data_IF_554870015713
#
_entry.id   IF_554870015713
#
_cell.length_a   1.000
_cell.length_b   1.000
_cell.length_c   1.000
_cell.angle_alpha   90.00
_cell.angle_beta   90.00
_cell.angle_gamma   90.00
#
_symmetry.space_group_name_H-M   'P 1'
#
loop_
_entity.id
_entity.type
_entity.pdbx_description
1 polymer ?
#
# COMPACT_ATOMS: atom_id res chain seq x y z
N UNK A 1 12.48 -23.59 0.11
CA UNK A 1 12.54 -22.80 0.62
C UNK A 1 11.68 -21.80 0.77
N UNK A 2 10.15 -22.74 0.58
CA UNK A 2 9.11 -21.69 0.17
C UNK A 2 8.34 -21.56 1.59
N UNK A 3 8.06 -23.06 1.89
CA UNK A 3 7.08 -23.31 3.48
C UNK A 3 7.45 -22.43 4.00
N UNK A 4 8.58 -21.90 4.88
CA UNK A 4 8.55 -21.31 6.13
C UNK A 4 7.77 -19.97 5.51
N UNK A 5 8.21 -19.16 5.19
CA UNK A 5 7.91 -17.67 4.23
C UNK A 5 6.18 -17.43 4.15
N UNK A 6 5.34 -18.50 3.66
CA UNK A 6 4.32 -18.66 3.89
C UNK A 6 3.18 -19.15 5.13
N UNK A 7 4.08 -19.67 6.05
CA UNK A 7 3.45 -19.65 7.28
C UNK A 7 3.77 -18.73 8.72
N UNK A 8 4.68 -17.55 7.32
CA UNK A 8 4.87 -16.10 8.47
C UNK A 8 3.35 -15.33 8.40
N UNK A 9 3.48 -15.35 6.37
CA UNK A 9 2.70 -14.94 5.90
C UNK A 9 0.83 -14.86 6.64
N UNK A 10 0.42 -16.21 6.45
CA UNK A 10 -0.59 -17.14 7.33
C UNK A 10 -0.81 -16.58 8.93
N UNK A 11 0.42 -16.31 9.44
CA UNK A 11 0.40 -15.93 10.74
C UNK A 11 -0.24 -14.61 11.25
N UNK A 12 0.63 -13.46 9.83
CA UNK A 12 0.16 -11.93 9.72
C UNK A 12 -1.22 -11.92 9.98
N UNK A 13 -1.53 -12.62 8.95
CA UNK A 13 -2.94 -13.16 8.89
C UNK A 13 -4.15 -12.97 9.70
N UNK A 14 -3.89 -14.52 10.56
CA UNK A 14 -4.55 -14.51 11.52
C UNK A 14 -4.08 -13.49 12.99
N UNK A 15 -3.47 -12.66 13.28
CA UNK A 15 -2.75 -11.69 13.87
C UNK A 15 -3.71 -10.52 13.58
N UNK A 16 -3.74 -9.95 12.50
CA UNK A 16 -5.00 -8.99 11.92
C UNK A 16 -6.36 -9.34 12.67
N UNK A 17 -6.39 -10.28 12.00
CA UNK A 17 -8.16 -10.46 12.27
C UNK A 17 -8.69 -10.65 13.63
N UNK A 18 -7.56 -11.42 14.68
CA UNK A 18 -7.78 -11.25 15.92
C UNK A 18 -7.52 -10.02 16.39
N UNK A 19 -7.01 -9.10 16.04
CA UNK A 19 -6.90 -7.37 16.58
C UNK A 19 -7.80 -7.02 16.20
N UNK A 20 -8.75 -7.02 14.79
CA UNK A 20 -9.94 -6.22 14.18
C UNK A 20 -11.10 -6.88 14.84
N UNK A 21 -11.01 -8.25 15.37
CA UNK A 21 -12.33 -8.71 16.33
C UNK A 21 -12.13 -8.12 17.43
N UNK A 22 -10.49 -7.97 18.17
CA UNK A 22 -10.69 -7.13 19.40
C UNK A 22 -10.62 -5.70 19.34
N UNK A 23 -10.86 -5.19 18.62
CA UNK A 23 -11.01 -3.69 18.17
C UNK A 23 -12.35 -3.27 18.08
N UNK A 24 -13.15 -4.17 17.06
CA UNK A 24 -14.91 -4.36 17.06
C UNK A 24 -15.39 -4.73 18.47
N UNK A 25 -14.77 -5.45 19.47
CA UNK A 25 -15.50 -6.02 20.76
C UNK A 25 -15.36 -4.94 21.85
N UNK A 26 -14.62 -4.01 21.78
CA UNK A 26 -14.22 -3.04 23.13
C UNK A 26 -12.99 -1.85 21.94
N UNK A 27 -13.14 -0.84 21.38
CA UNK A 27 -12.52 -0.21 20.79
C UNK A 27 -11.97 1.04 21.69
N UNK A 28 -12.51 1.45 22.92
CA UNK A 28 -11.93 1.88 23.76
C UNK A 28 -10.48 1.57 24.92
N UNK A 29 -10.39 0.31 24.68
CA UNK A 29 -9.51 -0.83 25.00
C UNK A 29 -7.75 -1.04 24.68
N UNK A 30 -8.89 -0.79 23.01
CA UNK A 30 -7.72 -1.70 21.87
C UNK A 30 -6.40 -1.17 22.05
N UNK A 31 -5.26 -2.14 22.11
CA UNK A 31 -3.55 -1.44 22.20
C UNK A 31 -3.34 -1.11 20.95
N UNK A 32 -3.10 0.27 20.64
CA UNK A 32 -2.38 0.67 19.02
C UNK A 32 -1.05 -0.16 18.87
N UNK A 33 -0.52 -0.09 20.04
CA UNK A 33 0.87 -0.94 19.79
C UNK A 33 1.11 -2.24 19.17
N UNK A 34 0.19 -3.11 19.55
CA UNK A 34 -0.19 -4.48 19.27
C UNK A 34 -0.43 -4.67 17.21
N UNK A 35 -1.22 -3.20 16.96
CA UNK A 35 -1.41 -3.04 15.47
C UNK A 35 -0.02 -2.53 15.04
N UNK A 36 0.43 -1.39 15.95
CA UNK A 36 1.61 -1.07 15.00
C UNK A 36 2.74 -2.09 14.75
N UNK A 37 3.02 -2.92 15.73
CA UNK A 37 4.35 -4.21 15.67
C UNK A 37 3.97 -5.15 14.69
N UNK A 38 2.49 -5.16 14.18
CA UNK A 38 1.76 -6.40 13.48
C UNK A 38 2.02 -5.79 11.57
N UNK A 39 2.35 -4.09 11.82
CA UNK A 39 2.48 -3.58 10.31
C UNK A 39 3.81 -3.13 10.47
N UNK A 40 4.31 -3.04 11.20
CA UNK A 40 5.96 -3.49 11.12
C UNK A 40 6.54 -4.60 10.63
N UNK A 41 6.01 -5.55 11.31
CA UNK A 41 6.42 -7.31 10.71
C UNK A 41 5.93 -7.24 9.26
N UNK A 42 4.75 -6.85 8.94
CA UNK A 42 4.62 -6.88 7.47
C UNK A 42 5.31 -6.06 6.52
N UNK A 43 5.36 -5.29 6.74
CA UNK A 43 6.54 -4.26 6.03
C UNK A 43 7.90 -4.63 5.88
N UNK A 44 8.43 -5.65 6.99
CA UNK A 44 9.67 -5.96 6.48
C UNK A 44 8.90 -7.55 5.75
N UNK A 45 8.33 -8.31 6.54
CA UNK A 45 8.24 -9.42 4.90
C UNK A 45 7.96 -8.99 4.26
N UNK A 46 7.14 -7.91 3.65
CA UNK A 46 6.87 -7.84 2.17
C UNK A 46 8.81 -6.98 1.47
N UNK A 47 9.35 -6.42 2.31
CA UNK A 47 10.54 -5.69 1.96
C UNK A 47 11.56 -7.00 1.50
N UNK A 48 11.27 -7.80 2.22
CA UNK A 48 12.24 -9.18 2.49
C UNK A 48 12.13 -10.35 1.27
N UNK A 49 10.99 -9.96 0.12
CA UNK A 49 10.16 -11.25 -0.73
C UNK A 49 9.31 -12.06 -0.09
N UNK A 50 8.86 -12.15 1.38
CA UNK A 50 8.23 -13.35 1.48
C UNK A 50 6.79 -14.03 1.28
N UNK A 51 5.99 -13.23 0.06
CA UNK A 51 5.25 -13.59 -0.55
C UNK A 51 4.10 -13.12 -0.93
N UNK A 52 3.06 -12.97 -1.00
CA UNK A 52 1.61 -11.91 -1.35
C UNK A 52 1.89 -10.90 -0.06
N UNK A 53 1.92 -9.85 -0.56
CA UNK A 53 1.68 -8.52 0.09
C UNK A 53 0.75 -8.98 1.12
N UNK A 54 0.62 -8.97 2.85
CA UNK A 54 -0.44 -9.26 3.43
C UNK A 54 -1.40 -8.01 3.44
N UNK A 55 -0.73 -6.77 3.14
CA UNK A 55 -1.63 -5.50 3.14
C UNK A 55 -2.62 -5.58 2.29
N UNK A 56 -2.69 -6.27 0.87
CA UNK A 56 -3.62 -6.57 0.08
C UNK A 56 -5.43 -7.25 0.67
N UNK A 57 -4.76 -8.13 1.49
CA UNK A 57 -5.54 -8.90 2.07
C UNK A 57 -6.35 -8.37 3.68
N UNK A 58 -5.78 -7.29 4.34
CA UNK A 58 -5.83 -6.41 4.85
C UNK A 58 -6.71 -5.29 4.69
N UNK A 59 -6.13 -4.49 3.85
CA UNK A 59 -7.00 -3.74 3.11
C UNK A 59 -8.13 -3.82 1.89
N UNK A 60 -8.10 -4.57 1.21
CA UNK A 60 -8.57 -4.56 -0.47
C UNK A 60 -10.01 -5.68 0.01
N UNK A 61 -11.04 -4.54 -0.27
CA UNK A 61 -12.03 -5.80 -0.30
C UNK A 61 -13.37 -5.17 0.83
N UNK A 62 -12.47 -4.25 1.91
CA UNK A 62 -12.84 -4.57 3.39
C UNK A 62 -13.63 -2.79 3.77
N UNK A 63 -14.41 -3.07 4.38
CA UNK A 63 -15.14 -1.39 4.75
C UNK A 63 -14.12 -0.81 5.86
N UNK A 64 -13.41 0.22 5.22
CA UNK A 64 -12.54 0.94 6.03
C UNK A 64 -13.10 1.45 7.14
N UNK A 65 -12.42 1.76 8.55
CA UNK A 65 -12.65 2.57 9.47
C UNK A 65 -10.97 2.94 10.28
N UNK A 66 -11.07 3.52 11.57
CA UNK A 66 -10.52 3.53 11.69
C UNK A 66 -9.09 2.86 12.35
N UNK A 67 -9.57 1.54 12.22
CA UNK A 67 -8.37 0.18 12.28
C UNK A 67 -7.38 -0.10 11.18
N UNK A 68 -8.24 -0.05 10.26
CA UNK A 68 -7.44 -0.08 8.70
C UNK A 68 -6.83 1.46 8.41
N UNK A 69 -7.36 2.77 8.99
CA UNK A 69 -6.45 3.93 8.75
C UNK A 69 -5.17 4.08 9.72
N UNK A 70 -5.50 3.28 10.79
CA UNK A 70 -4.12 3.43 11.34
C UNK A 70 -3.29 2.11 10.86
N UNK A 71 -3.73 0.90 10.41
CA UNK A 71 -2.38 0.18 9.83
C UNK A 71 -2.28 0.67 8.88
N UNK A 72 -2.72 1.11 7.91
CA UNK A 72 -1.62 1.15 6.73
C UNK A 72 -0.98 3.15 7.08
N UNK A 73 -1.51 3.81 8.18
CA UNK A 73 -0.31 4.89 8.57
C UNK A 73 1.19 3.87 9.04
N UNK A 74 0.79 2.79 9.93
CA UNK A 74 1.87 2.15 10.62
C UNK A 74 2.50 1.51 9.69
N UNK A 75 2.00 1.03 8.63
CA UNK A 75 2.69 0.41 7.58
C UNK A 75 3.20 1.16 6.68
N UNK A 76 3.39 2.21 6.45
CA UNK A 76 3.41 3.63 6.07
C UNK A 76 5.18 4.22 6.50
N UNK A 77 4.95 4.04 7.56
CA UNK A 77 5.55 4.50 8.51
C UNK A 77 7.17 3.40 8.65
N UNK A 78 6.55 2.36 8.40
CA UNK A 78 7.64 1.29 8.73
C UNK A 78 7.95 0.95 7.04
N UNK A 79 8.06 1.62 6.70
CA UNK A 79 8.35 1.49 5.06
C UNK A 79 8.40 0.58 4.03
N UNK A 80 6.89 0.38 4.39
CA UNK A 80 6.12 -0.39 3.18
C UNK A 80 5.71 0.58 2.33
N UNK A 81 5.99 0.13 1.31
CA UNK A 81 5.96 0.94 -0.31
C UNK A 81 4.85 0.32 -1.11
N UNK A 82 3.38 1.31 -1.11
CA UNK A 82 2.51 0.95 -1.91
C UNK A 82 2.00 0.84 -2.77
N UNK A 83 3.26 1.69 -3.51
CA UNK A 83 3.13 2.25 -5.31
C UNK A 83 4.30 0.97 -6.09
N UNK A 84 4.69 0.09 -5.49
CA UNK A 84 5.90 -1.29 -5.58
C UNK A 84 4.58 -2.26 -6.50
N UNK A 85 5.20 -2.34 -7.64
CA UNK A 85 4.11 -3.27 -8.99
C UNK A 85 5.03 -4.74 -8.52
N UNK A 86 3.82 -5.84 -8.84
CA UNK A 86 3.96 -7.68 -8.71
C UNK A 86 3.78 -8.10 -9.97
N UNK A 87 4.54 -9.14 -10.23
CA UNK A 87 4.26 -9.68 -11.56
C UNK A 87 3.09 -10.73 -10.53
N UNK A 88 1.86 -11.06 -11.73
CA UNK A 88 0.68 -11.97 -11.29
C UNK A 88 1.29 -13.23 -11.12
N UNK A 89 0.48 -14.20 -10.60
CA UNK A 89 0.89 -15.78 -10.39
C UNK A 89 1.17 -16.98 -11.83
N UNK A 90 0.35 -15.88 -13.07
CA UNK A 90 1.06 -16.46 -14.52
C UNK A 90 2.64 -15.92 -14.95
N UNK A 91 2.93 -14.84 -14.18
CA UNK A 91 3.97 -13.80 -14.76
C UNK A 91 4.01 -12.88 -15.61
N UNK A 92 2.81 -12.99 -17.00
CA UNK A 92 2.52 -12.26 -17.61
C UNK A 92 1.90 -10.85 -17.20
N UNK A 93 1.76 -10.48 -16.52
CA UNK A 93 1.03 -9.34 -16.09
C UNK A 93 1.80 -8.57 -14.92
N UNK A 94 1.63 -7.19 -14.94
CA UNK A 94 1.88 -6.58 -13.48
C UNK A 94 0.69 -5.53 -12.79
N UNK A 95 0.65 -6.48 -11.46
CA UNK A 95 -0.67 -5.40 -10.57
C UNK A 95 0.11 -5.15 -9.41
N UNK A 96 -1.06 -3.98 -8.74
CA UNK A 96 -0.39 -3.43 -7.65
C UNK A 96 -0.71 -4.39 -6.88
N UNK A 97 0.02 -3.81 -5.68
CA UNK A 97 -0.21 -4.39 -4.09
C UNK A 97 -1.34 -3.79 -3.49
N UNK A 98 -1.72 -2.56 -3.43
CA UNK A 98 -2.92 -2.38 -3.16
C UNK A 98 -3.86 -2.12 -4.44
N UNK A 99 -4.95 -2.24 -4.28
CA UNK A 99 -6.11 -1.56 -4.99
C UNK A 99 -6.69 -0.29 -4.78
N UNK A 100 -5.55 0.60 -5.80
CA UNK A 100 -5.88 2.02 -5.61
C UNK A 100 -6.72 2.38 -5.88
N UNK A 101 -7.54 2.49 -7.25
CA UNK A 101 -8.71 2.06 -7.68
C UNK A 101 -9.80 2.31 -6.35
N UNK A 102 -9.98 0.92 -6.13
CA UNK A 102 -11.08 0.47 -5.04
C UNK A 102 -10.87 1.69 -3.87
N UNK A 103 -9.82 1.76 -3.42
CA UNK A 103 -9.68 2.97 -2.52
C UNK A 103 -10.22 4.44 -3.09
N UNK A 104 -9.85 5.01 -3.48
CA UNK A 104 -10.61 5.86 -4.54
C UNK A 104 -11.50 6.16 -4.87
N UNK A 105 -12.70 4.50 -5.06
CA UNK A 105 -13.95 4.60 -5.10
C UNK A 105 -14.51 5.20 -4.02
N UNK A 106 -13.89 4.13 -2.97
CA UNK A 106 -14.90 3.91 -1.53
C UNK A 106 -14.26 5.42 -1.15
N UNK A 107 -13.28 6.00 -1.58
CA UNK A 107 -13.35 7.59 -0.86
C UNK A 107 -13.96 8.85 -0.87
N UNK A 108 -14.89 8.53 -2.47
CA UNK A 108 -15.90 9.58 -2.33
C UNK A 108 -17.02 8.91 -1.50
N UNK A 109 -17.20 8.39 -0.53
CA UNK A 109 -18.38 7.89 0.60
C UNK A 109 -18.19 7.54 1.43
N UNK A 110 -16.82 7.24 1.97
CA UNK A 110 -16.36 6.89 2.95
C UNK A 110 -15.21 7.70 3.82
N UNK A 111 -15.33 8.76 4.77
CA UNK A 111 -14.50 9.57 5.42
C UNK A 111 -12.91 8.89 5.55
N UNK A 112 -13.06 7.50 6.41
CA UNK A 112 -11.71 6.76 6.54
C UNK A 112 -10.83 6.89 5.08
N UNK A 113 -11.89 5.89 4.15
CA UNK A 113 -11.37 5.63 2.58
C UNK A 113 -10.63 6.71 2.12
N UNK A 114 -10.85 8.32 2.43
CA UNK A 114 -10.85 9.40 2.06
C UNK A 114 -9.22 10.03 2.80
N UNK A 115 -9.14 9.55 4.02
CA UNK A 115 -8.07 9.95 4.82
C UNK A 115 -6.98 9.01 4.56
N UNK A 116 -7.38 7.37 4.57
CA UNK A 116 -6.22 6.69 3.91
C UNK A 116 -5.88 7.39 2.26
N UNK A 117 -6.71 7.69 2.11
CA UNK A 117 -6.26 8.31 0.02
C UNK A 117 -5.49 9.52 0.36
N UNK A 118 -5.54 10.48 1.44
CA UNK A 118 -4.38 11.65 1.69
C UNK A 118 -3.13 11.00 1.72
N UNK A 119 -3.39 9.95 2.68
CA UNK A 119 -1.96 9.18 3.29
C UNK A 119 -1.62 8.78 1.89
N UNK A 120 -1.31 7.91 0.97
CA UNK A 120 -1.06 7.64 -0.25
C UNK A 120 -0.69 9.28 -1.11
N UNK A 121 -1.49 9.50 -0.87
CA UNK A 121 -1.11 10.77 -1.94
C UNK A 121 0.11 11.68 -1.01
N UNK A 122 0.10 11.61 -0.17
CA UNK A 122 1.03 12.10 0.80
C UNK A 122 3.21 10.83 -0.01
N UNK A 123 2.49 10.03 0.65
CA UNK A 123 3.31 8.98 0.05
C UNK A 123 4.32 9.11 -1.19
N UNK A 124 3.01 9.12 -1.97
CA UNK A 124 3.42 9.68 -3.50
C UNK A 124 4.38 10.60 -4.11
N UNK A 125 3.70 11.90 -3.26
CA UNK A 125 4.99 12.96 -3.67
C UNK A 125 6.63 12.97 -2.86
N UNK A 126 6.45 12.14 -1.64
CA UNK A 126 8.00 11.39 -1.50
C UNK A 126 8.32 10.46 -2.29
N UNK A 127 7.80 9.62 -2.58
CA UNK A 127 8.36 8.58 -3.36
C UNK A 127 8.75 9.30 -5.02
N UNK A 128 8.00 9.81 -6.12
CA UNK A 128 8.34 10.39 -7.18
C UNK A 128 8.93 11.85 -7.17
N UNK A 129 9.36 12.71 -5.98
CA UNK A 129 9.88 13.53 -5.69
C UNK A 129 11.59 12.94 -5.66
N UNK A 130 11.71 11.76 -4.97
CA UNK A 130 13.27 11.38 -4.69
C UNK A 130 13.39 10.55 -6.10
N UNK A 131 12.90 9.86 -6.87
CA UNK A 131 13.22 9.68 -8.26
C UNK A 131 13.52 10.56 -9.40
N UNK A 132 13.53 11.87 -9.16
CA UNK A 132 13.34 13.32 -9.91
C UNK A 132 15.22 13.63 -9.52
N UNK A 133 15.53 13.65 -8.59
CA UNK A 133 17.04 13.52 -8.41
C UNK A 133 17.85 12.74 -8.39
N UNK A 134 17.75 11.17 -9.10
CA UNK A 134 18.33 10.04 -9.56
C UNK A 134 17.92 9.74 -10.65
N UNK A 135 18.28 10.68 -11.71
CA UNK A 135 17.37 10.15 -12.86
C UNK A 135 18.60 9.06 -13.38
N UNK A 136 18.58 7.68 -13.65
CA UNK A 136 19.41 6.60 -14.43
C UNK A 136 18.04 5.26 -14.38
N UNK A 137 17.09 5.36 -13.54
CA UNK A 137 16.03 4.22 -13.63
C UNK A 137 15.16 4.53 -14.99
N UNK A 138 14.78 3.23 -15.18
CA UNK A 138 14.15 2.81 -16.55
C UNK A 138 13.11 3.34 -16.84
N UNK A 139 12.75 4.62 -17.49
CA UNK A 139 11.69 5.41 -17.32
C UNK A 139 10.76 4.56 -17.93
N UNK A 140 10.40 3.77 -18.61
CA UNK A 140 8.96 2.87 -19.00
C UNK A 140 8.54 2.07 -17.60
N UNK A 141 9.43 1.70 -16.81
CA UNK A 141 9.16 1.17 -15.35
C UNK A 141 8.34 1.84 -14.60
N UNK A 142 8.73 3.08 -14.53
CA UNK A 142 8.35 4.66 -14.06
C UNK A 142 6.68 4.62 -14.43
N UNK A 143 6.61 5.02 -15.78
CA UNK A 143 5.35 4.91 -16.38
C UNK A 143 4.50 4.04 -16.40
N UNK A 144 5.12 2.41 -16.24
CA UNK A 144 4.10 1.29 -16.02
C UNK A 144 3.44 1.45 -14.46
N UNK A 145 4.42 1.97 -13.25
CA UNK A 145 3.90 2.09 -12.08
C UNK A 145 2.99 3.03 -11.69
N UNK A 146 3.42 4.62 -12.70
CA UNK A 146 2.54 5.59 -12.68
C UNK A 146 0.91 5.33 -13.15
N UNK A 147 0.74 4.51 -14.22
CA UNK A 147 -0.39 4.26 -14.73
C UNK A 147 -0.85 3.27 -13.63
N UNK A 148 -0.41 2.36 -13.44
CA UNK A 148 -0.85 1.15 -12.09
C UNK A 148 -1.63 1.93 -11.34
N UNK A 149 -0.76 2.92 -10.73
CA UNK A 149 -0.96 3.61 -9.25
C UNK A 149 -2.32 4.98 -9.54
N UNK A 150 -2.41 5.33 -10.49
CA UNK A 150 -2.70 6.77 -10.73
C UNK A 150 -3.63 7.97 -10.01
N UNK A 151 -4.60 6.28 -9.42
CA UNK A 151 -5.74 6.97 -8.86
C UNK A 151 -5.36 6.95 -7.37
N UNK A 152 -4.28 6.89 -6.79
CA UNK A 152 -3.54 7.42 -5.29
C UNK A 152 -2.45 8.48 -5.86
N UNK A 153 -2.24 8.90 -6.70
CA UNK A 153 -1.07 9.97 -7.40
C UNK A 153 -2.15 10.97 -7.18
N UNK A 154 -1.32 12.24 -6.66
CA UNK A 154 -2.21 13.70 -6.82
C UNK A 154 -2.32 14.12 -8.25
N UNK A 155 -3.43 14.60 -8.62
CA UNK A 155 -3.11 15.33 -9.97
C UNK A 155 -2.61 16.62 -11.02
N UNK A 156 -1.64 16.72 -9.60
CA UNK A 156 -0.63 17.89 -9.89
C UNK A 156 0.64 17.13 -9.89
N UNK A 157 0.74 16.29 -9.58
CA UNK A 157 1.97 15.24 -9.43
C UNK A 157 1.82 14.48 -10.66
N UNK A 158 0.88 14.10 -11.18
CA UNK A 158 0.59 13.31 -12.42
C UNK A 158 1.00 14.02 -13.64
N UNK A 159 0.35 15.35 -13.36
CA UNK A 159 0.73 15.87 -14.83
C UNK A 159 1.61 16.43 -15.25
N UNK A 160 2.74 16.70 -13.68
CA UNK A 160 3.88 17.16 -13.85
C UNK A 160 5.08 15.59 -14.59
N UNK A 161 4.54 14.59 -13.96
CA UNK A 161 5.27 13.58 -14.62
C UNK A 161 5.14 12.63 -15.97
N UNK A 162 3.64 13.15 -16.41
CA UNK A 162 3.38 13.03 -17.87
C UNK A 162 4.01 14.26 -18.52
N UNK A 163 4.08 15.76 -18.46
CA UNK A 163 4.51 16.30 -18.92
C UNK A 163 6.37 15.78 -19.56
N UNK A 164 6.81 15.35 -18.14
CA UNK A 164 8.42 15.35 -18.54
C UNK A 164 8.68 14.62 -19.26
N UNK A 165 7.72 13.07 -19.58
CA UNK A 165 7.95 11.83 -20.37
C UNK A 165 7.88 12.59 -21.96
N UNK A 166 6.76 13.45 -22.12
CA UNK A 166 6.39 13.92 -23.34
C UNK A 166 7.70 15.22 -24.15
N UNK A 167 8.51 15.72 -22.65
CA UNK A 167 9.61 16.51 -23.36
C UNK A 167 10.82 15.80 -23.94
N UNK A 168 11.15 14.24 -23.62
CA UNK A 168 11.93 13.78 -23.06
C UNK A 168 12.03 12.69 -24.76
N UNK A 169 10.54 12.68 -25.49
CA UNK A 169 10.36 12.18 -26.64
C UNK A 169 10.11 13.33 -27.77
#
# INVERSE_FOLDING_TARGET
MKIAATQDINRLIGEYLYLEERWQDDPSRFQWTELEALAEAGASAYNEGKGLSFHILALDGMDHNEFHENFLRYSLAAGFDPFKVVHTGNGNTLTTVLNHRNLAENAQHNATSARMQILLQDKARERFAVEEAGADENLSEIATVIALCADSIPKDLLEQLVLKDAAIH
#
